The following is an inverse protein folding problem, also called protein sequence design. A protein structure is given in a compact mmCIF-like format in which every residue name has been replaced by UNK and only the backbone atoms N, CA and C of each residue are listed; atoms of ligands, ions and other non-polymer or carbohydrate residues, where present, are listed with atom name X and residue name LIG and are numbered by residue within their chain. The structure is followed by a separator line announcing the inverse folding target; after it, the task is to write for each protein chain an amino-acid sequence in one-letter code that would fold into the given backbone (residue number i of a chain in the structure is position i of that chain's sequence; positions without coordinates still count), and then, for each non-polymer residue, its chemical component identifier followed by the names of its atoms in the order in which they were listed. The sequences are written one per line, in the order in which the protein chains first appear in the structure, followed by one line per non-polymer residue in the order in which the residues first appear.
data_IF_889807924931
#
_entry.id   IF_889807924931
#
_cell.length_a   1.000
_cell.length_b   1.000
_cell.length_c   1.000
_cell.angle_alpha   90.00
_cell.angle_beta   90.00
_cell.angle_gamma   90.00
#
_symmetry.space_group_name_H-M   'P 1'
#
loop_
_entity.id
_entity.type
_entity.pdbx_description
1 polymer ?
#
# COMPACT_ATOMS: atom_id res chain seq x y z
N UNK A 1 6.76 -7.40 13.18
CA UNK A 1 7.74 -5.81 13.77
C UNK A 1 7.81 -5.36 12.19
N UNK A 2 8.05 -3.79 12.73
CA UNK A 2 7.78 -2.52 11.53
C UNK A 2 9.24 -2.82 10.48
N UNK A 3 9.25 -2.65 9.36
CA UNK A 3 9.89 -2.54 8.33
C UNK A 3 10.02 -1.18 7.89
N UNK A 4 11.05 -1.25 6.76
CA UNK A 4 11.59 0.08 5.98
C UNK A 4 11.83 -0.14 4.93
N UNK A 5 11.45 0.25 3.82
CA UNK A 5 11.76 0.30 2.03
C UNK A 5 12.74 1.74 2.46
N UNK A 6 13.27 1.80 1.39
CA UNK A 6 14.41 3.13 1.57
C UNK A 6 14.81 3.37 -0.32
N UNK A 7 14.79 4.23 -0.73
CA UNK A 7 14.57 4.49 -2.33
C UNK A 7 15.34 5.74 -2.40
N UNK A 8 16.34 5.86 -3.15
CA UNK A 8 17.10 7.15 -3.81
C UNK A 8 16.89 7.59 -5.51
N UNK A 9 16.45 8.81 -5.74
CA UNK A 9 15.88 8.62 -7.25
C UNK A 9 16.29 10.55 -7.19
N UNK A 10 17.13 10.38 -8.03
CA UNK A 10 17.60 11.80 -8.73
C UNK A 10 18.15 12.38 -7.73
N UNK A 11 19.10 11.78 -6.50
CA UNK A 11 19.79 12.38 -6.08
C UNK A 11 18.62 12.42 -4.46
N UNK A 12 17.61 12.41 -4.51
CA UNK A 12 16.57 12.41 -3.23
C UNK A 12 16.20 11.18 -2.53
N UNK A 13 16.83 11.32 -1.18
CA UNK A 13 16.39 9.77 -0.65
C UNK A 13 14.65 9.65 -0.30
N UNK A 14 13.99 8.72 -0.38
CA UNK A 14 12.56 8.48 0.54
C UNK A 14 12.49 7.14 0.63
N UNK A 15 11.76 7.36 1.91
CA UNK A 15 11.98 6.52 3.46
C UNK A 15 10.03 6.24 3.65
N UNK A 16 9.55 4.52 3.61
CA UNK A 16 8.39 4.52 3.70
C UNK A 16 8.63 3.03 4.95
N UNK A 17 8.01 3.63 6.27
CA UNK A 17 7.68 2.35 7.03
C UNK A 17 6.53 1.80 7.04
N UNK A 18 6.84 0.44 7.04
CA UNK A 18 5.28 -0.53 6.92
C UNK A 18 4.88 -1.52 7.85
N UNK A 19 4.36 -2.27 8.33
CA UNK A 19 3.92 -2.90 9.09
C UNK A 19 2.79 -4.07 8.17
N UNK A 20 2.93 -5.46 8.40
CA UNK A 20 1.82 -6.24 8.23
C UNK A 20 0.62 -6.43 9.18
N UNK A 21 -0.61 -5.99 8.30
CA UNK A 21 -1.81 -6.29 9.18
C UNK A 21 -2.51 -7.54 8.63
N UNK A 22 -2.41 -7.99 7.60
CA UNK A 22 -3.17 -9.48 7.14
C UNK A 22 -2.76 -10.09 6.33
N UNK A 23 -2.27 -11.41 6.16
CA UNK A 23 -1.53 -12.54 5.24
C UNK A 23 -2.65 -12.99 4.30
N UNK A 24 -3.03 -12.90 3.18
CA UNK A 24 -3.66 -13.91 2.35
C UNK A 24 -3.21 -14.32 1.48
N UNK A 25 -3.50 -15.23 0.80
CA UNK A 25 -2.77 -16.00 -0.39
C UNK A 25 -2.50 -15.20 -1.39
N UNK A 26 -1.31 -15.19 -1.80
CA UNK A 26 -0.78 -13.79 -3.03
C UNK A 26 -1.21 -12.72 -2.37
N UNK A 27 -1.30 -12.28 -1.88
CA UNK A 27 -1.61 -10.64 -1.40
C UNK A 27 -1.18 -10.44 0.57
N UNK A 28 -1.29 -9.44 0.44
CA UNK A 28 -0.65 -9.01 1.95
C UNK A 28 -1.53 -7.43 2.20
N UNK A 29 -2.16 -7.60 3.33
CA UNK A 29 -2.36 -6.23 3.97
C UNK A 29 -1.55 -5.73 4.53
N UNK A 30 -1.30 -4.25 3.99
CA UNK A 30 -0.23 -3.93 5.18
C UNK A 30 -0.27 -2.00 5.33
N UNK A 31 -1.03 -1.36 7.05
CA UNK A 31 -0.22 0.20 7.10
C UNK A 31 1.26 0.34 6.48
N UNK A 32 1.13 1.44 5.76
CA UNK A 32 2.37 1.79 5.04
C UNK A 32 2.07 3.80 6.05
N UNK A 33 3.80 4.43 6.34
CA UNK A 33 4.08 5.73 6.66
C UNK A 33 4.96 5.58 6.09
N UNK A 34 4.82 6.85 5.08
CA UNK A 34 5.66 7.65 4.58
C UNK A 34 6.65 9.06 5.29
N UNK A 35 7.75 8.58 5.40
CA UNK A 35 8.81 9.53 5.66
C UNK A 35 8.85 10.84 4.99
N UNK A 36 8.33 10.79 4.20
CA UNK A 36 8.45 12.01 2.28
C UNK A 36 7.60 11.97 2.03
N UNK A 37 7.52 12.88 0.78
CA UNK A 37 6.21 13.09 0.35
C UNK A 37 6.54 12.87 -1.46
N UNK A 38 7.26 11.90 -1.82
CA UNK A 38 7.87 12.06 -3.24
C UNK A 38 6.11 11.72 -4.03
N UNK A 39 6.38 11.61 -5.33
CA UNK A 39 5.59 11.31 -5.84
C UNK A 39 5.02 9.69 -6.25
N UNK A 40 4.42 9.34 -5.74
CA UNK A 40 3.90 7.81 -5.36
C UNK A 40 4.82 7.24 -5.01
N UNK A 41 5.45 7.83 -3.90
CA UNK A 41 6.44 6.98 -2.72
C UNK A 41 5.53 5.54 -2.62
N UNK A 42 4.44 5.35 -2.05
CA UNK A 42 4.32 3.87 -1.85
C UNK A 42 4.31 3.05 -2.61
N UNK A 43 3.74 3.78 -3.92
CA UNK A 43 3.48 2.65 -5.20
C UNK A 43 5.10 2.23 -5.86
N UNK A 44 5.83 3.17 -5.96
CA UNK A 44 6.74 3.03 -6.19
C UNK A 44 7.75 2.37 -5.13
N UNK A 45 7.83 2.30 -3.90
CA UNK A 45 8.43 1.73 -3.16
C UNK A 45 7.67 -0.15 -3.09
N UNK A 46 6.47 -0.32 -3.39
CA UNK A 46 5.93 -1.59 -3.44
C UNK A 46 6.20 -2.40 -4.39
N UNK A 47 6.94 -1.49 -5.23
CA UNK A 47 7.24 -2.19 -6.73
C UNK A 47 8.91 -2.57 -6.22
N UNK A 48 9.43 -1.68 -6.06
CA UNK A 48 10.98 -2.04 -5.36
C UNK A 48 11.17 -3.04 -4.66
N UNK A 49 10.46 -3.29 -3.81
CA UNK A 49 10.56 -4.68 -3.43
C UNK A 49 10.01 -6.10 -3.56
N UNK A 50 9.26 -5.81 -5.04
CA UNK A 50 8.60 -6.77 -5.41
C UNK A 50 7.35 -7.01 -5.50
N UNK A 51 6.86 -6.35 -4.53
CA UNK A 51 5.16 -6.40 -4.32
C UNK A 51 4.30 -5.21 -4.66
N UNK A 52 4.16 -4.63 -6.25
CA UNK A 52 3.02 -3.62 -6.32
C UNK A 52 1.99 -3.82 -5.84
N UNK A 53 1.42 -2.51 -5.28
CA UNK A 53 0.03 -2.42 -4.85
C UNK A 53 -0.71 -3.16 -6.13
N UNK A 54 -2.13 -3.74 -5.50
CA UNK A 54 -2.90 -4.37 -6.14
C UNK A 54 -3.85 -3.45 -7.29
N UNK A 55 -3.92 -3.65 -8.03
CA UNK A 55 -4.72 -2.40 -9.08
C UNK A 55 -3.76 -1.17 -9.59
N UNK A 56 -2.65 -1.62 -9.49
CA UNK A 56 -1.53 -0.40 -9.69
C UNK A 56 -1.46 -0.44 -11.43
N UNK A 57 -2.23 0.54 -12.39
CA UNK A 57 -1.84 -0.06 -13.72
C UNK A 57 -0.61 0.87 -14.28
N UNK A 58 0.48 1.80 -13.63
CA UNK A 58 1.36 1.93 -13.78
C UNK A 58 2.51 1.04 -13.32
N UNK A 59 2.56 0.35 -12.29
CA UNK A 59 3.79 -0.25 -11.52
C UNK A 59 3.74 -1.80 -11.82
N UNK A 60 2.05 -2.64 -11.94
CA UNK A 60 1.74 -3.13 -11.05
C UNK A 60 1.88 -3.91 -12.76
N UNK A 61 2.50 -3.72 -13.70
CA UNK A 61 2.88 -4.71 -15.43
C UNK A 61 3.22 -5.79 -14.98
N UNK A 62 4.19 -6.30 -13.96
CA UNK A 62 4.84 -7.82 -14.34
C UNK A 62 4.54 -8.55 -12.73
N UNK A 63 3.16 -8.15 -12.31
CA UNK A 63 2.93 -9.21 -11.33
C UNK A 63 2.55 -10.25 -11.41
N UNK A 64 2.90 -11.27 -10.49
CA UNK A 64 2.42 -12.80 -10.01
C UNK A 64 1.12 -12.74 -9.52
N UNK A 65 0.33 -11.67 -9.31
CA UNK A 65 -0.58 -11.67 -8.50
C UNK A 65 -1.96 -12.47 -9.68
N UNK A 66 -2.50 -13.71 -9.17
CA UNK A 66 -3.71 -14.10 -9.89
C UNK A 66 -4.78 -13.72 -8.80
N UNK A 67 -5.16 -13.43 -7.76
CA UNK A 67 -6.29 -13.21 -6.79
C UNK A 67 -7.65 -12.68 -7.81
N UNK A 68 -8.49 -11.88 -7.20
CA UNK A 68 -9.81 -11.22 -7.51
C UNK A 68 -9.00 -9.92 -7.68
N UNK A 69 -9.77 -9.38 -9.13
CA UNK A 69 -8.94 -8.28 -9.71
C UNK A 69 -9.89 -6.68 -8.99
N UNK A 70 -8.99 -6.17 -8.57
CA UNK A 70 -9.34 -4.81 -8.01
C UNK A 70 -9.70 -3.96 -9.17
N UNK A 71 -10.72 -3.30 -9.13
CA UNK A 71 -11.38 -2.07 -9.35
C UNK A 71 -10.54 -0.59 -9.68
N UNK A 72 -10.00 -0.38 -8.67
CA UNK A 72 -9.18 1.09 -8.36
C UNK A 72 -7.71 0.10 -7.90
N UNK A 73 -6.78 1.67 -7.73
CA UNK A 73 -5.46 1.34 -7.01
C UNK A 73 -5.72 0.73 -5.76
N UNK A 74 -5.59 -0.18 -4.87
CA UNK A 74 -5.78 -0.60 -3.65
C UNK A 74 -4.80 0.18 -2.43
N UNK A 75 -4.98 1.69 -2.56
CA UNK A 75 -4.17 2.43 -1.89
C UNK A 75 -5.43 3.62 -0.89
N UNK A 76 -4.96 3.75 0.04
CA UNK A 76 -6.31 4.13 1.01
C UNK A 76 -5.15 4.94 2.36
N UNK A 77 -5.59 6.28 2.06
CA UNK A 77 -5.38 7.80 3.41
C UNK A 77 -5.93 7.10 4.38
N UNK A 78 -5.80 6.77 5.28
CA UNK A 78 -6.65 5.87 6.42
C UNK A 78 -6.81 7.08 8.15
N UNK A 79 -5.72 8.09 7.69
CA UNK A 79 -5.01 8.60 8.89
C UNK A 79 -4.28 9.76 8.32
N UNK A 80 -4.41 11.00 9.08
CA UNK A 80 -3.53 12.23 8.74
C UNK A 80 -3.16 13.07 10.16
N UNK A 81 -1.99 12.95 10.29
CA UNK A 81 -1.85 14.05 11.59
C UNK A 81 -0.87 14.99 10.87
N UNK A 82 -1.75 16.04 11.12
CA UNK A 82 -0.35 17.39 11.22
C UNK A 82 -0.52 18.19 12.58
N UNK A 83 0.62 18.87 12.84
CA UNK A 83 0.88 19.37 14.49
C UNK A 83 -0.25 20.12 14.08
N UNK A 84 -0.47 20.60 15.40
CA UNK A 84 -1.97 21.38 16.18
C UNK A 84 -3.57 21.55 15.62
N UNK A 85 -3.85 20.11 14.52
CA UNK A 85 -4.51 20.26 14.25
C UNK A 85 -5.32 18.67 14.93
N UNK A 86 -6.51 18.26 14.88
CA UNK A 86 -7.10 17.02 15.13
C UNK A 86 -6.89 16.24 14.10
N UNK A 87 -6.78 15.04 14.77
CA UNK A 87 -5.93 13.63 13.64
C UNK A 87 -7.70 13.58 12.77
N UNK A 88 -6.94 13.07 11.81
CA UNK A 88 -8.05 13.13 10.41
C UNK A 88 -8.10 11.26 10.06
N UNK A 89 -8.95 10.62 10.02
CA UNK A 89 -8.93 9.21 10.21
C UNK A 89 -10.32 9.21 9.08
N UNK A 90 -10.31 7.97 8.20
CA UNK A 90 -11.01 8.15 7.29
C UNK A 90 -11.34 6.14 6.85
N UNK A 91 -11.68 5.92 7.09
CA UNK A 91 -12.26 4.03 7.16
C UNK A 91 -12.10 3.49 6.07
N UNK A 92 -11.90 2.49 5.69
CA UNK A 92 -11.11 2.12 4.62
C UNK A 92 -12.75 1.62 3.65
N UNK A 93 -12.66 2.08 2.68
CA UNK A 93 -13.58 2.05 1.29
C UNK A 93 -13.90 0.66 1.10
N UNK A 94 -15.53 1.10 0.76
CA UNK A 94 -16.15 -0.73 0.88
C UNK A 94 -15.71 -1.40 -0.36
N UNK A 95 -15.07 -0.82 -1.93
CA UNK A 95 -14.25 -1.50 -2.65
C UNK A 95 -13.58 -2.57 -2.23
N UNK A 96 -12.66 -1.58 -1.11
CA UNK A 96 -11.27 -2.72 -0.69
C UNK A 96 -11.55 -3.96 0.49
N UNK A 97 -12.77 -3.41 1.18
CA UNK A 97 -12.87 -4.12 2.41
C UNK A 97 -13.60 -5.65 1.45
N UNK A 98 -14.25 -5.37 0.12
CA UNK A 98 -14.91 -6.52 -0.38
C UNK A 98 -13.74 -7.76 -1.14
N UNK A 99 -12.96 -6.68 -1.48
CA UNK A 99 -11.59 -7.26 -1.91
C UNK A 99 -11.05 -8.52 -1.00
N UNK A 100 -10.62 -7.30 0.09
CA UNK A 100 -10.06 -8.37 1.35
C UNK A 100 -11.12 -9.51 1.74
N UNK A 101 -12.11 -9.01 1.57
CA UNK A 101 -13.35 -10.25 2.13
C UNK A 101 -13.35 -11.51 1.15
N UNK A 102 -12.94 -11.55 -0.55
CA UNK A 102 -12.70 -12.02 -1.00
C UNK A 102 -11.32 -12.60 -0.88
N UNK A 103 -10.23 -12.40 -1.02
CA UNK A 103 -9.51 -12.56 -0.22
C UNK A 103 -9.33 -13.55 0.51
N UNK A 104 -9.78 -13.59 1.68
CA UNK A 104 -9.85 -14.32 2.82
C UNK A 104 -10.54 -15.81 2.63
N UNK A 105 -10.95 -15.40 1.61
CA UNK A 105 -12.29 -17.03 1.15
C UNK A 105 -11.06 -17.65 0.43
N UNK A 106 -9.99 -17.32 -0.40
CA UNK A 106 -9.22 -17.97 -0.88
C UNK A 106 -8.01 -18.70 0.06
N UNK A 107 -7.92 -20.18 -0.51
CA UNK A 107 -7.29 -21.12 0.37
C UNK A 107 -5.81 -21.15 0.17
#
# INVERSE_FOLDING_TARGET
GERRVRVTQDGKASQTKWNVVERFKGATLIHASPLSGRTHQIRVHGLSIGHPIIGDDKYGHNTTYTGPEARRLCLHAMRLEIPDYPVIEAPMPEDMQQLMDELRKQK
#
